data_IF_172841293568
#
_entry.id   IF_172841293568
#
_cell.length_a   1.000
_cell.length_b   1.000
_cell.length_c   1.000
_cell.angle_alpha   90.00
_cell.angle_beta   90.00
_cell.angle_gamma   90.00
#
_symmetry.space_group_name_H-M   'P 1'
#
loop_
_entity.id
_entity.type
_entity.pdbx_description
1 polymer ?
#
# COMPACT_ATOMS: atom_id res chain seq x y z
N UNK A 1 24.58 3.25 35.60
CA UNK A 1 23.04 2.42 34.62
C UNK A 1 23.04 3.14 33.49
N UNK A 2 22.40 2.11 32.62
CA UNK A 2 21.82 2.45 31.43
C UNK A 2 20.91 3.23 32.11
N UNK A 3 20.25 4.20 30.78
CA UNK A 3 18.75 5.14 30.85
C UNK A 3 18.33 4.98 29.72
N UNK A 4 17.00 4.35 29.49
CA UNK A 4 16.25 4.07 28.54
C UNK A 4 16.55 5.44 27.36
N UNK A 5 16.14 6.69 28.27
CA UNK A 5 16.56 8.05 27.41
C UNK A 5 17.55 8.28 26.40
N UNK A 6 18.85 7.42 26.24
CA UNK A 6 19.64 7.24 25.30
C UNK A 6 19.89 6.26 24.88
N UNK A 7 18.80 5.43 24.81
CA UNK A 7 18.45 4.32 24.10
C UNK A 7 18.02 5.01 22.43
N UNK A 8 18.11 3.78 21.19
CA UNK A 8 17.42 4.26 20.09
C UNK A 8 17.02 3.05 19.28
N UNK A 9 16.45 3.33 18.24
CA UNK A 9 16.20 2.08 17.12
C UNK A 9 16.16 2.36 16.02
N UNK A 10 17.35 2.16 15.64
CA UNK A 10 17.34 1.91 13.85
C UNK A 10 16.98 1.18 12.97
N UNK A 11 16.78 1.50 11.81
CA UNK A 11 16.13 -0.04 11.34
C UNK A 11 17.11 0.40 9.38
N UNK A 12 17.47 -1.10 8.95
CA UNK A 12 17.91 -0.96 7.23
C UNK A 12 17.36 -2.12 7.06
N UNK A 13 16.60 -1.61 5.53
CA UNK A 13 16.16 -2.74 4.66
C UNK A 13 17.10 -3.76 4.63
N UNK A 14 16.15 -5.03 4.45
CA UNK A 14 16.94 -6.43 3.82
C UNK A 14 16.31 -6.65 2.59
N UNK A 15 17.19 -6.60 1.56
CA UNK A 15 17.14 -7.36 0.22
C UNK A 15 16.71 -8.86 0.49
N UNK A 16 17.42 -9.51 1.63
CA UNK A 16 17.03 -11.07 1.56
C UNK A 16 17.14 -11.24 3.12
N UNK A 17 15.90 -12.34 3.01
CA UNK A 17 15.56 -12.31 4.44
C UNK A 17 16.14 -12.74 5.40
N UNK A 18 16.85 -11.58 6.60
CA UNK A 18 17.68 -12.52 7.64
C UNK A 18 19.02 -11.91 7.28
N UNK A 19 19.68 -11.03 6.14
CA UNK A 19 20.86 -10.83 5.96
C UNK A 19 20.91 -9.41 6.33
N UNK A 20 21.60 -8.55 7.17
CA UNK A 20 21.70 -7.41 6.87
C UNK A 20 22.77 -6.66 5.79
N UNK A 21 22.04 -5.95 5.42
CA UNK A 21 22.85 -5.35 4.33
C UNK A 21 23.73 -4.52 5.06
N UNK A 22 24.86 -4.10 3.90
CA UNK A 22 25.73 -2.95 3.61
C UNK A 22 25.78 -1.57 4.33
N UNK A 23 26.66 -1.13 5.52
CA UNK A 23 26.21 0.41 5.67
C UNK A 23 25.70 0.64 6.77
N UNK A 24 25.41 1.74 7.25
CA UNK A 24 24.82 2.21 7.87
C UNK A 24 23.01 2.03 8.26
N UNK A 25 22.62 2.37 9.01
CA UNK A 25 20.83 2.20 9.50
C UNK A 25 20.44 2.96 8.28
N UNK A 26 19.43 2.79 7.70
CA UNK A 26 18.62 3.69 6.93
C UNK A 26 17.92 4.77 7.61
N UNK A 27 17.35 4.41 8.94
CA UNK A 27 16.57 5.41 9.11
C UNK A 27 16.69 5.16 11.20
N UNK A 28 16.10 6.16 11.72
CA UNK A 28 15.94 6.05 13.27
C UNK A 28 14.60 6.28 13.85
N UNK A 29 13.85 5.53 14.81
CA UNK A 29 12.66 5.65 14.89
C UNK A 29 12.52 5.77 15.86
N UNK A 30 11.36 7.16 16.02
CA UNK A 30 11.01 8.07 17.35
C UNK A 30 9.87 7.14 18.08
N UNK A 31 10.27 6.14 18.81
CA UNK A 31 10.17 5.18 19.60
C UNK A 31 9.76 5.89 21.40
N UNK A 32 8.79 5.70 21.78
CA UNK A 32 8.05 5.51 23.11
C UNK A 32 8.51 4.81 24.30
N UNK A 33 8.46 3.35 23.23
CA UNK A 33 8.68 2.39 23.92
C UNK A 33 9.05 0.72 23.57
N UNK A 34 9.53 -0.08 23.74
CA UNK A 34 9.92 -1.81 23.00
C UNK A 34 10.28 -2.32 23.98
N UNK A 35 9.68 -3.64 23.57
CA UNK A 35 9.42 -5.07 24.45
C UNK A 35 10.37 -6.54 23.56
N UNK A 36 11.33 -5.35 23.11
CA UNK A 36 12.04 -6.84 21.52
C UNK A 36 12.69 -7.51 22.53
N UNK A 37 12.70 -8.75 22.71
CA UNK A 37 13.52 -9.87 23.14
C UNK A 37 13.50 -11.11 22.60
N UNK A 38 14.37 -12.25 22.88
CA UNK A 38 14.20 -13.54 22.70
C UNK A 38 13.94 -14.10 23.78
N UNK A 39 12.76 -15.02 22.64
CA UNK A 39 11.97 -15.97 23.90
C UNK A 39 12.41 -17.37 23.57
N UNK A 40 13.10 -18.15 24.47
CA UNK A 40 13.98 -19.82 24.47
C UNK A 40 13.07 -20.35 25.23
N UNK A 41 12.77 -21.47 24.62
CA UNK A 41 11.78 -22.73 25.22
C UNK A 41 12.74 -23.34 25.79
N UNK A 42 12.12 -23.21 27.18
CA UNK A 42 13.10 -24.78 28.17
C UNK A 42 12.21 -25.93 28.08
N UNK A 43 13.17 -26.82 27.53
CA UNK A 43 12.55 -28.37 26.97
C UNK A 43 13.24 -28.68 28.14
N UNK A 44 12.26 -29.92 29.08
CA UNK A 44 12.57 -30.76 29.76
C UNK A 44 12.37 -31.77 29.43
N UNK A 45 13.21 -33.02 30.22
CA UNK A 45 12.97 -34.68 29.45
C UNK A 45 11.65 -34.92 30.74
N UNK A 46 11.15 -35.95 29.74
CA UNK A 46 9.94 -36.50 30.35
C UNK A 46 10.17 -37.99 30.99
N UNK A 47 11.51 -38.24 30.91
CA UNK A 47 11.76 -39.36 30.97
C UNK A 47 11.98 -39.71 32.77
N UNK A 48 12.08 -40.85 33.13
CA UNK A 48 11.40 -41.25 34.80
C UNK A 48 13.22 -41.35 34.91
N UNK A 49 13.58 -40.73 36.04
CA UNK A 49 15.06 -40.64 36.29
C UNK A 49 15.20 -41.22 37.63
N UNK A 50 14.39 -41.33 38.31
CA UNK A 50 14.26 -41.88 39.91
C UNK A 50 14.82 -40.69 40.78
N UNK A 51 14.28 -39.32 40.53
CA UNK A 51 14.62 -38.35 41.57
C UNK A 51 13.32 -37.49 41.53
N UNK A 52 13.03 -36.21 42.49
CA UNK A 52 12.19 -35.65 42.97
C UNK A 52 12.40 -34.64 42.53
N UNK A 53 13.18 -33.87 41.99
CA UNK A 53 13.80 -32.82 41.67
C UNK A 53 13.53 -32.82 40.12
N UNK A 54 13.06 -31.82 39.69
CA UNK A 54 13.32 -31.36 37.92
C UNK A 54 14.79 -31.67 37.26
N UNK A 55 14.72 -32.56 36.35
CA UNK A 55 15.93 -32.89 35.86
C UNK A 55 16.57 -31.76 34.50
N UNK A 56 17.81 -31.69 34.05
CA UNK A 56 18.20 -30.96 33.42
C UNK A 56 17.53 -30.96 32.18
N UNK A 57 17.22 -29.33 31.84
CA UNK A 57 16.74 -29.09 30.63
C UNK A 57 17.51 -28.62 29.77
N UNK A 58 16.76 -28.38 27.96
CA UNK A 58 17.57 -28.03 27.30
C UNK A 58 17.27 -26.83 26.40
N UNK A 59 17.77 -25.93 25.83
CA UNK A 59 16.92 -25.55 25.03
C UNK A 59 16.78 -25.71 23.31
N UNK A 60 15.02 -25.53 23.63
CA UNK A 60 14.24 -25.60 22.71
C UNK A 60 13.97 -24.61 21.19
N UNK A 61 12.97 -24.21 20.65
CA UNK A 61 12.71 -23.04 19.77
C UNK A 61 13.17 -21.77 20.44
N UNK A 62 13.35 -20.93 19.53
CA UNK A 62 13.82 -19.80 19.84
C UNK A 62 13.60 -18.47 18.65
N UNK A 63 12.16 -17.71 19.67
CA UNK A 63 11.65 -16.83 19.20
C UNK A 63 12.36 -15.33 19.14
N UNK A 64 12.02 -14.25 18.28
CA UNK A 64 12.28 -13.43 18.63
C UNK A 64 11.61 -11.88 18.11
N UNK A 65 11.01 -10.96 18.72
CA UNK A 65 9.88 -10.04 18.46
C UNK A 65 9.71 -9.38 19.76
N UNK A 66 8.50 -9.20 19.65
CA UNK A 66 8.19 -8.01 20.87
C UNK A 66 7.21 -6.67 20.04
N UNK A 67 6.84 -5.67 20.52
CA UNK A 67 6.35 -4.35 20.23
C UNK A 67 7.35 -3.46 20.41
N UNK A 68 7.36 -2.49 19.58
CA UNK A 68 7.57 -0.87 19.49
C UNK A 68 6.62 0.03 19.12
N UNK A 69 6.57 0.71 20.27
CA UNK A 69 5.34 1.85 20.03
C UNK A 69 6.60 3.06 19.50
N UNK A 70 5.65 3.53 18.31
CA UNK A 70 5.84 5.05 17.89
C UNK A 70 5.90 6.31 18.24
N UNK A 71 6.04 7.56 18.09
CA UNK A 71 4.96 8.51 17.08
C UNK A 71 5.38 8.57 16.27
N UNK A 72 3.94 9.22 15.07
CA UNK A 72 3.74 8.88 14.09
C UNK A 72 4.79 10.22 13.30
N UNK A 73 5.96 10.10 13.13
CA UNK A 73 6.50 11.26 12.47
C UNK A 73 6.33 10.97 10.71
N UNK A 74 5.99 12.16 9.89
CA UNK A 74 5.92 12.02 8.17
C UNK A 74 7.10 11.11 7.61
N UNK A 75 8.46 11.04 7.70
CA UNK A 75 9.55 10.30 7.52
C UNK A 75 9.20 8.73 7.84
N UNK A 76 9.12 8.93 9.04
CA UNK A 76 9.30 7.30 9.59
C UNK A 76 8.42 6.80 9.06
N UNK A 77 6.97 6.75 9.53
CA UNK A 77 5.82 6.11 8.72
C UNK A 77 5.59 5.34 7.64
N UNK A 78 6.39 6.22 6.95
CA UNK A 78 6.87 5.28 5.33
C UNK A 78 7.71 3.87 5.10
N UNK A 79 8.38 3.91 6.30
CA UNK A 79 9.38 2.46 6.52
C UNK A 79 8.13 1.94 7.31
N UNK A 80 7.62 1.79 8.42
CA UNK A 80 6.85 1.05 8.89
C UNK A 80 5.47 0.48 7.95
N UNK A 81 4.75 0.91 7.31
CA UNK A 81 4.24 0.94 6.12
C UNK A 81 4.77 -0.49 4.96
N UNK A 82 5.83 0.27 4.68
CA UNK A 82 6.72 -0.61 3.42
C UNK A 82 6.85 -1.98 4.51
N UNK A 83 6.97 -1.73 5.33
CA UNK A 83 7.33 -3.22 6.11
C UNK A 83 5.58 -4.36 6.40
N UNK A 84 4.68 -3.40 7.04
CA UNK A 84 3.38 -3.87 7.48
C UNK A 84 2.64 -3.74 6.04
N UNK A 85 2.25 -2.99 5.25
CA UNK A 85 1.05 -2.92 4.52
C UNK A 85 1.70 -3.55 3.17
N UNK A 86 2.99 -2.95 2.45
CA UNK A 86 3.80 -3.22 1.01
C UNK A 86 4.68 -2.22 1.01
N UNK A 87 4.92 -2.28 -0.38
CA UNK A 87 6.26 -1.63 -0.66
C UNK A 87 5.39 -0.47 -1.45
N UNK A 88 5.59 0.58 -1.38
CA UNK A 88 5.03 1.69 -2.38
C UNK A 88 5.13 1.38 -3.50
N UNK A 89 4.30 1.83 -4.38
CA UNK A 89 4.34 2.55 -5.56
C UNK A 89 5.30 3.74 -5.69
N UNK A 90 5.67 3.68 -6.71
CA UNK A 90 7.05 4.94 -7.61
C UNK A 90 6.53 5.93 -7.23
N UNK A 91 7.07 6.80 -5.97
CA UNK A 91 7.17 8.25 -5.39
C UNK A 91 6.36 9.13 -6.71
N UNK A 92 5.80 9.84 -6.95
CA UNK A 92 4.77 10.95 -7.78
C UNK A 92 5.38 12.07 -7.14
N UNK A 93 5.22 13.41 -7.46
CA UNK A 93 4.80 14.22 -6.88
C UNK A 93 3.78 14.54 -6.53
N UNK A 94 3.64 15.46 -5.18
CA UNK A 94 2.53 15.77 -4.15
C UNK A 94 1.49 16.18 -4.88
N UNK A 95 0.50 15.62 -4.69
CA UNK A 95 -1.19 16.06 -5.43
C UNK A 95 -0.98 16.18 -6.62
N UNK A 96 -0.45 14.73 -7.38
CA UNK A 96 -0.61 13.96 -8.85
C UNK A 96 -1.97 13.05 -8.23
N UNK A 97 -2.61 13.36 -9.42
CA UNK A 97 -3.65 12.53 -9.52
C UNK A 97 -4.23 11.64 -10.55
N UNK A 98 -4.67 10.18 -10.69
CA UNK A 98 -5.06 9.44 -11.36
C UNK A 98 -6.70 9.25 -11.30
N UNK A 99 -6.90 9.15 -12.50
CA UNK A 99 -8.33 9.19 -12.47
C UNK A 99 -8.90 7.85 -14.00
N UNK A 100 -9.46 6.70 -13.62
CA UNK A 100 -9.82 5.55 -14.32
C UNK A 100 -10.78 6.14 -15.47
N UNK A 101 -10.36 6.39 -16.41
CA UNK A 101 -11.23 6.71 -17.78
C UNK A 101 -11.94 5.35 -18.52
N UNK A 102 -10.90 4.64 -18.47
CA UNK A 102 -11.65 3.44 -19.25
C UNK A 102 -10.77 1.70 -18.49
N UNK A 103 -12.13 1.14 -17.84
CA UNK A 103 -11.73 -0.15 -16.88
C UNK A 103 -11.38 -0.86 -17.99
N UNK A 104 -11.94 -1.47 -19.10
CA UNK A 104 -11.05 -2.34 -20.27
C UNK A 104 -11.85 -3.96 -19.55
N UNK A 105 -12.86 -3.59 -19.06
CA UNK A 105 -14.03 -4.73 -18.95
C UNK A 105 -15.08 -5.46 -19.57
N UNK A 106 -14.66 -4.53 -21.10
CA UNK A 106 -15.52 -5.02 -22.29
C UNK A 106 -14.57 -4.82 -23.57
N UNK A 107 -14.89 -4.99 -24.56
CA UNK A 107 -13.88 -5.21 -25.55
C UNK A 107 -14.02 -3.83 -26.36
N UNK A 108 -12.86 -2.89 -27.02
CA UNK A 108 -13.18 -2.04 -27.80
C UNK A 108 -13.72 -2.22 -29.40
N UNK A 109 -15.23 -2.07 -29.26
CA UNK A 109 -15.88 -2.01 -30.64
C UNK A 109 -16.80 -1.44 -31.39
N UNK A 110 -15.92 -0.01 -30.81
CA UNK A 110 -16.97 0.82 -32.15
C UNK A 110 -16.47 0.76 -33.21
N UNK A 111 -15.18 0.55 -33.28
CA UNK A 111 -13.89 0.66 -34.94
C UNK A 111 -13.24 -0.61 -34.52
N UNK A 112 -13.27 -1.53 -35.28
CA UNK A 112 -12.23 -2.75 -34.98
C UNK A 112 -11.83 -3.25 -36.98
N UNK A 113 -10.48 -2.15 -37.16
CA UNK A 113 -9.34 -2.84 -38.39
C UNK A 113 -10.27 -4.47 -38.64
N UNK A 114 -10.15 -4.09 -40.39
CA UNK A 114 -10.31 -6.00 -40.97
C UNK A 114 -9.10 -6.67 -41.05
N UNK A 115 -8.89 -7.57 -40.46
CA UNK A 115 -7.97 -8.38 -39.90
C UNK A 115 -7.75 -8.47 -38.34
N UNK A 116 -8.11 -7.57 -37.50
CA UNK A 116 -8.53 -7.18 -35.93
C UNK A 116 -9.69 -8.01 -35.48
N UNK A 117 -9.39 -9.21 -34.60
CA UNK A 117 -10.39 -9.30 -33.68
C UNK A 117 -10.41 -8.97 -31.91
N UNK A 118 -11.29 -8.26 -31.65
CA UNK A 118 -11.29 -7.64 -30.49
C UNK A 118 -12.31 -8.17 -29.40
N UNK A 119 -12.03 -9.09 -28.33
CA UNK A 119 -12.50 -9.61 -27.25
C UNK A 119 -12.30 -9.40 -26.10
N UNK A 120 -12.63 -9.51 -25.03
CA UNK A 120 -12.61 -9.22 -23.76
C UNK A 120 -11.03 -11.07 -23.01
N UNK A 121 -10.05 -10.62 -22.29
CA UNK A 121 -9.39 -11.48 -22.06
C UNK A 121 -9.82 -11.68 -19.79
N UNK A 122 -10.53 -12.94 -19.60
CA UNK A 122 -10.69 -13.04 -18.31
C UNK A 122 -9.52 -13.88 -17.70
N UNK A 123 -8.55 -14.64 -18.42
CA UNK A 123 -7.81 -15.35 -17.47
C UNK A 123 -6.80 -14.50 -17.43
N UNK A 124 -6.02 -13.37 -18.20
CA UNK A 124 -4.98 -12.65 -18.11
C UNK A 124 -5.35 -11.01 -18.58
N UNK A 125 -5.50 -9.99 -16.91
CA UNK A 125 -5.62 -8.77 -16.61
C UNK A 125 -4.68 -8.76 -15.33
N UNK A 126 -4.56 -7.25 -15.34
CA UNK A 126 -3.94 -6.61 -14.21
C UNK A 126 -4.63 -6.08 -13.22
N UNK A 127 -6.32 -5.09 -13.27
CA UNK A 127 -7.17 -4.41 -12.71
C UNK A 127 -8.56 -5.71 -13.00
N UNK A 128 -9.40 -5.33 -12.04
CA UNK A 128 -10.65 -5.28 -12.32
C UNK A 128 -11.07 -7.81 -12.34
N UNK A 129 -11.54 -7.43 -13.81
CA UNK A 129 -11.94 -9.11 -13.86
C UNK A 129 -11.32 -9.62 -15.05
N UNK A 130 -11.14 -8.37 -16.72
CA UNK A 130 -10.85 -8.79 -17.70
C UNK A 130 -9.79 -7.72 -18.06
N UNK A 131 -8.86 -7.78 -19.42
CA UNK A 131 -8.47 -7.08 -20.40
C UNK A 131 -9.02 -7.01 -21.70
N UNK A 132 -8.78 -6.03 -22.57
CA UNK A 132 -9.16 -5.56 -23.58
C UNK A 132 -7.93 -6.64 -24.50
N UNK A 133 -8.66 -7.54 -25.53
CA UNK A 133 -7.59 -8.13 -25.92
C UNK A 133 -7.63 -8.03 -28.12
N UNK A 134 -6.78 -8.02 -28.92
CA UNK A 134 -6.46 -7.45 -29.80
C UNK A 134 -5.74 -8.61 -30.24
N UNK A 135 -6.37 -9.40 -31.43
CA UNK A 135 -5.45 -10.28 -31.96
C UNK A 135 -5.80 -9.40 -33.58
N UNK A 136 -3.98 -9.23 -33.66
CA UNK A 136 -4.28 -8.78 -35.00
C UNK A 136 -3.39 -10.13 -36.14
N UNK A 137 -4.11 -10.06 -37.15
CA UNK A 137 -3.81 -10.74 -38.10
C UNK A 137 -2.43 -10.49 -38.86
N UNK A 138 -1.51 -10.86 -39.64
CA UNK A 138 -0.08 -10.77 -40.38
C UNK A 138 -0.33 -9.94 -41.53
N UNK A 139 -1.63 -9.46 -41.79
CA UNK A 139 -1.90 -8.31 -43.11
C UNK A 139 -2.77 -7.28 -42.64
N UNK A 140 -2.21 -7.15 -41.69
CA UNK A 140 -3.06 -5.52 -41.47
C UNK A 140 -2.10 -4.23 -41.65
N UNK A 141 -2.44 -3.43 -42.17
CA UNK A 141 -1.69 -2.42 -43.10
C UNK A 141 -1.20 -1.85 -41.53
N UNK A 142 0.28 -0.92 -42.12
CA UNK A 142 0.66 -0.03 -41.11
C UNK A 142 -0.17 1.41 -41.07
N UNK A 143 -0.28 1.91 -40.04
CA UNK A 143 -1.24 3.21 -40.27
C UNK A 143 -2.28 2.94 -39.65
N UNK A 144 -2.86 1.06 -40.38
CA UNK A 144 -3.90 1.04 -38.91
C UNK A 144 -4.62 1.55 -38.02
N UNK A 145 -5.89 2.32 -37.71
CA UNK A 145 -6.22 1.93 -36.11
C UNK A 145 -6.77 0.80 -35.82
N UNK A 146 -5.80 -0.17 -35.20
CA UNK A 146 -6.23 -1.46 -34.91
C UNK A 146 -7.86 -1.39 -34.07
N UNK A 147 -8.34 -0.87 -32.63
CA UNK A 147 -9.94 -0.79 -32.13
C UNK A 147 -10.60 0.63 -31.36
N UNK A 148 -10.63 0.88 -31.26
CA UNK A 148 -11.55 1.92 -30.98
C UNK A 148 -12.45 1.92 -29.79
N UNK A 149 -12.17 2.47 -28.84
CA UNK A 149 -13.38 2.59 -27.47
C UNK A 149 -14.38 4.39 -27.57
N UNK A 150 -15.38 3.83 -27.45
CA UNK A 150 -15.92 5.27 -26.80
C UNK A 150 -16.49 5.65 -25.21
N UNK A 151 -16.17 6.72 -24.89
CA UNK A 151 -15.92 7.05 -23.71
C UNK A 151 -16.55 7.87 -22.96
N UNK A 152 -17.07 7.75 -21.63
CA UNK A 152 -18.26 9.37 -21.32
C UNK A 152 -17.12 10.36 -21.49
N UNK A 153 -17.65 11.26 -22.56
CA UNK A 153 -17.31 12.85 -22.42
C UNK A 153 -15.94 12.98 -21.44
N UNK A 154 -15.10 13.38 -21.51
CA UNK A 154 -13.81 13.84 -20.65
C UNK A 154 -12.54 14.78 -20.61
N UNK A 155 -12.83 15.87 -19.65
CA UNK A 155 -11.81 17.05 -19.68
C UNK A 155 -10.59 16.66 -19.46
N UNK A 156 -9.76 16.65 -20.60
CA UNK A 156 -7.99 16.17 -19.94
C UNK A 156 -7.34 17.42 -20.28
N UNK A 157 -7.81 19.07 -20.35
CA UNK A 157 -7.48 20.01 -20.13
C UNK A 157 -5.80 20.19 -19.19
N UNK A 158 -6.23 20.00 -18.09
CA UNK A 158 -5.14 19.76 -16.62
C UNK A 158 -4.49 18.46 -16.62
N UNK A 159 -4.89 17.45 -17.57
CA UNK A 159 -3.90 16.49 -17.78
C UNK A 159 -2.66 16.24 -18.17
N UNK A 160 -1.60 15.70 -17.50
CA UNK A 160 -0.44 15.98 -18.07
C UNK A 160 -0.06 14.55 -18.62
N UNK A 161 -0.42 13.31 -18.63
CA UNK A 161 -0.34 11.88 -18.47
C UNK A 161 -1.23 11.23 -18.95
N UNK A 162 -1.09 10.04 -19.63
CA UNK A 162 -1.50 8.52 -19.78
C UNK A 162 -1.40 7.70 -19.16
N UNK A 163 -1.98 7.01 -18.25
CA UNK A 163 -1.37 5.74 -17.52
C UNK A 163 -2.16 4.47 -18.48
N UNK A 164 -1.54 3.39 -18.74
CA UNK A 164 -2.17 1.86 -19.20
C UNK A 164 -1.41 1.21 -18.92
N UNK A 165 -1.79 -0.11 -18.45
CA UNK A 165 -1.29 -1.33 -18.19
C UNK A 165 -1.45 -1.87 -19.75
N UNK A 166 -0.09 -2.59 -20.92
CA UNK A 166 0.06 -2.52 -22.06
C UNK A 166 0.45 -4.10 -21.80
N UNK A 167 0.45 -5.16 -22.86
CA UNK A 167 1.05 -6.53 -23.34
C UNK A 167 1.19 -6.99 -24.48
N UNK A 168 2.18 -7.20 -25.07
CA UNK A 168 1.77 -7.32 -26.60
C UNK A 168 2.84 -9.11 -26.71
N UNK A 169 2.37 -9.87 -27.37
CA UNK A 169 2.94 -11.46 -27.38
C UNK A 169 3.81 -11.01 -28.48
N UNK A 170 4.33 -10.33 -28.89
CA UNK A 170 5.92 -10.05 -29.39
C UNK A 170 6.74 -8.55 -28.53
N UNK A 171 7.67 -8.98 -28.95
CA UNK A 171 8.61 -7.44 -28.86
C UNK A 171 8.47 -6.15 -29.84
N UNK A 172 8.14 -4.92 -29.27
CA UNK A 172 8.08 -3.40 -29.61
C UNK A 172 9.18 -2.80 -29.59
N UNK A 173 9.20 -2.22 -30.95
CA UNK A 173 10.36 -0.46 -30.40
C UNK A 173 9.53 0.57 -30.06
N UNK A 174 9.85 1.52 -29.53
CA UNK A 174 9.26 2.72 -29.01
C UNK A 174 9.03 3.18 -30.35
N UNK A 175 7.52 3.65 -30.23
CA UNK A 175 6.53 3.86 -31.15
C UNK A 175 5.85 3.04 -32.14
N UNK A 176 5.93 2.08 -31.94
CA UNK A 176 5.63 0.85 -32.66
C UNK A 176 4.35 0.78 -32.64
N UNK A 177 3.66 1.27 -31.14
CA UNK A 177 2.21 1.38 -31.11
C UNK A 177 1.88 2.81 -30.93
N UNK A 178 0.74 2.88 -30.97
CA UNK A 178 0.60 4.31 -30.85
C UNK A 178 -1.03 4.46 -29.88
N UNK A 179 -0.83 5.33 -28.41
CA UNK A 179 -2.09 4.96 -28.05
C UNK A 179 -2.94 6.53 -28.91
N UNK A 180 -4.51 6.93 -28.74
CA UNK A 180 -4.84 8.05 -29.40
C UNK A 180 -5.92 8.50 -28.63
N UNK A 181 -6.20 9.37 -28.54
CA UNK A 181 -7.53 10.34 -27.72
C UNK A 181 -7.63 11.43 -28.96
N UNK A 182 -8.96 11.44 -28.88
CA UNK A 182 -10.13 11.94 -29.63
C UNK A 182 -11.03 12.70 -29.46
N UNK A 183 -11.71 13.90 -29.64
CA UNK A 183 -12.79 14.75 -29.54
C UNK A 183 -14.27 13.96 -30.38
N UNK A 184 -13.56 12.96 -31.51
CA UNK A 184 -14.53 12.66 -32.32
C UNK A 184 -14.76 11.27 -32.39
N UNK A 185 -16.16 10.86 -32.78
CA UNK A 185 -16.43 9.21 -32.86
C UNK A 185 -15.00 8.70 -33.51
N UNK A 186 -14.74 7.10 -32.80
CA UNK A 186 -13.59 6.46 -33.75
C UNK A 186 -12.29 6.95 -34.07
N UNK A 187 -11.76 7.76 -33.10
CA UNK A 187 -11.03 8.31 -33.39
C UNK A 187 -10.34 8.79 -34.51
N UNK A 188 -11.99 9.78 -35.58
CA UNK A 188 -11.56 9.93 -36.81
C UNK A 188 -10.73 11.11 -37.07
N UNK A 189 -9.96 11.74 -36.01
CA UNK A 189 -9.01 12.83 -36.18
C UNK A 189 -8.78 13.29 -34.70
N UNK A 190 -7.43 12.21 -35.23
CA UNK A 190 -7.03 12.04 -33.32
C UNK A 190 -6.24 13.50 -33.21
N UNK A 191 -6.45 13.98 -31.92
CA UNK A 191 -5.66 15.23 -31.34
C UNK A 191 -4.45 14.71 -30.95
N UNK A 192 -4.34 13.64 -29.78
CA UNK A 192 -2.90 12.87 -29.58
C UNK A 192 -3.07 11.66 -30.00
N UNK A 193 -1.26 11.38 -30.23
CA UNK A 193 -1.06 10.42 -30.67
C UNK A 193 0.21 9.82 -30.09
N UNK A 194 0.03 9.41 -28.84
CA UNK A 194 1.11 8.70 -27.55
C UNK A 194 1.86 7.94 -28.19
N UNK A 195 3.37 7.53 -28.39
CA UNK A 195 4.46 6.85 -28.76
C UNK A 195 3.94 5.93 -27.24
N UNK A 196 3.93 4.76 -27.63
CA UNK A 196 4.13 3.35 -26.56
C UNK A 196 5.66 3.36 -26.48
N UNK A 197 6.06 3.37 -25.16
CA UNK A 197 7.41 2.52 -24.73
C UNK A 197 7.57 1.31 -25.58
N UNK A 198 8.79 1.13 -25.92
CA UNK A 198 9.46 -0.65 -26.29
C UNK A 198 8.85 -1.53 -25.10
N UNK A 199 8.08 -2.33 -25.24
CA UNK A 199 7.73 -3.63 -24.71
C UNK A 199 8.53 -4.60 -25.04
N UNK A 200 8.41 -5.63 -23.80
CA UNK A 200 9.57 -7.16 -24.09
C UNK A 200 8.16 -8.05 -24.62
N UNK A 201 8.30 -8.92 -25.29
CA UNK A 201 7.41 -10.36 -25.64
C UNK A 201 6.81 -10.81 -24.11
N UNK A 202 5.24 -11.06 -24.32
CA UNK A 202 4.64 -11.39 -23.18
C UNK A 202 4.64 -10.58 -22.10
N UNK A 203 5.23 -9.92 -21.83
CA UNK A 203 5.22 -9.06 -20.59
C UNK A 203 4.53 -8.03 -20.37
N UNK A 204 3.43 -8.13 -19.57
CA UNK A 204 3.21 -6.75 -19.02
C UNK A 204 4.04 -5.46 -18.40
N UNK A 205 3.61 -4.70 -19.05
CA UNK A 205 4.14 -3.19 -18.39
C UNK A 205 3.02 -2.12 -18.59
N UNK A 206 3.32 -1.63 -17.37
CA UNK A 206 2.50 -0.21 -17.00
C UNK A 206 3.19 0.82 -17.51
N UNK A 207 2.33 1.91 -19.06
CA UNK A 207 3.23 2.67 -19.64
C UNK A 207 2.84 4.14 -19.10
N UNK A 208 3.86 4.92 -18.94
CA UNK A 208 3.17 6.40 -19.12
C UNK A 208 3.60 7.42 -19.86
N UNK A 209 2.42 7.53 -20.46
CA UNK A 209 2.42 8.53 -22.34
C UNK A 209 2.34 10.28 -21.68
N UNK A 210 3.47 10.97 -22.15
CA UNK A 210 3.20 12.20 -22.16
C UNK A 210 2.09 12.73 -23.05
N UNK A 211 1.11 13.48 -22.67
CA UNK A 211 0.38 14.25 -23.58
C UNK A 211 1.14 15.63 -23.55
N UNK A 212 0.94 15.46 -25.31
CA UNK A 212 2.28 16.91 -25.47
C UNK A 212 1.04 18.11 -25.48
N UNK A 213 -0.14 18.29 -26.31
CA UNK A 213 -0.93 19.37 -26.17
C UNK A 213 -2.61 19.07 -25.63
N UNK A 214 -2.61 19.21 -23.98
CA UNK A 214 -3.50 18.69 -23.14
C UNK A 214 -4.69 20.05 -23.22
N UNK A 215 -4.50 21.40 -23.84
CA UNK A 215 -5.32 22.47 -23.65
C UNK A 215 -6.15 21.96 -24.55
N UNK A 216 -5.92 21.17 -25.74
CA UNK A 216 -6.98 21.08 -26.86
C UNK A 216 -7.59 19.84 -26.42
N UNK A 217 -7.35 19.10 -25.53
CA UNK A 217 -8.29 18.08 -24.93
C UNK A 217 -9.30 18.34 -24.04
N UNK A 218 -10.78 19.06 -25.02
CA UNK A 218 -11.57 19.75 -24.01
C UNK A 218 -13.02 18.54 -23.58
N UNK A 219 -12.50 17.82 -24.18
CA UNK A 219 -14.26 16.94 -24.48
C UNK A 219 -13.70 15.14 -24.86
N UNK A 220 -12.84 14.66 -24.55
CA UNK A 220 -12.52 13.06 -25.04
C UNK A 220 -13.58 12.13 -25.00
N UNK A 221 -14.01 11.77 -25.87
CA UNK A 221 -15.01 10.40 -26.49
C UNK A 221 -14.32 9.41 -27.24
N UNK A 222 -13.27 9.60 -27.70
CA UNK A 222 -12.94 8.09 -28.15
C UNK A 222 -11.52 8.42 -27.53
N UNK A 223 -11.18 6.84 -27.56
CA UNK A 223 -9.61 6.15 -27.36
C UNK A 223 -9.20 5.03 -28.35
N UNK A 224 -7.93 4.97 -28.47
CA UNK A 224 -7.65 3.63 -29.72
C UNK A 224 -6.46 3.34 -29.89
N UNK A 225 -5.80 2.41 -30.46
CA UNK A 225 -4.90 1.55 -30.49
C UNK A 225 -4.04 1.82 -31.64
N UNK A 226 -2.86 2.41 -32.34
CA UNK A 226 -2.53 2.88 -33.83
C UNK A 226 -1.23 1.69 -33.58
N UNK A 227 -1.49 1.04 -34.78
CA UNK A 227 -0.73 0.25 -35.31
C UNK A 227 0.74 0.73 -36.43
N UNK A 228 1.89 0.81 -36.03
CA UNK A 228 2.81 2.05 -36.80
C UNK A 228 3.73 1.11 -37.15
N UNK A 229 4.00 -0.16 -36.53
CA UNK A 229 5.15 -0.83 -37.19
C UNK A 229 4.57 -2.38 -37.61
N UNK A 230 4.62 -3.01 -38.62
CA UNK A 230 4.30 -4.00 -38.91
C UNK A 230 5.08 -5.22 -37.68
N UNK A 231 4.11 -5.91 -37.12
CA UNK A 231 4.43 -6.38 -35.68
C UNK A 231 4.76 -8.29 -36.07
N UNK A 232 4.12 -8.85 -37.61
CA UNK A 232 3.16 -9.84 -37.85
C UNK A 232 1.95 -10.20 -36.91
N UNK A 233 1.96 -11.54 -37.03
CA UNK A 233 0.83 -11.61 -36.13
C UNK A 233 0.81 -12.08 -34.77
N UNK A 234 0.05 -10.81 -34.12
CA UNK A 234 0.29 -10.21 -32.36
C UNK A 234 -1.10 -10.62 -31.64
N UNK A 235 -0.27 -10.51 -30.40
CA UNK A 235 -1.47 -10.22 -29.34
C UNK A 235 -1.46 -8.94 -28.58
N UNK A 236 -2.74 -8.17 -28.12
CA UNK A 236 -2.34 -7.23 -27.81
C UNK A 236 -2.92 -7.37 -26.89
N UNK A 237 -2.92 -7.10 -25.52
CA UNK A 237 -3.40 -6.75 -24.07
C UNK A 237 -3.41 -5.42 -23.55
N UNK A 238 -4.71 -4.58 -23.00
CA UNK A 238 -4.86 -3.33 -22.26
C UNK A 238 -6.19 -3.55 -21.94
N UNK A 239 -4.94 -2.33 -20.23
CA UNK A 239 -5.80 -3.23 -19.18
C UNK A 239 -5.89 -1.46 -18.47
N UNK A 240 -6.80 -1.05 -17.51
CA UNK A 240 -7.18 -0.40 -16.93
C UNK A 240 -6.57 1.25 -17.35
N UNK A 241 -7.01 2.04 -18.37
CA UNK A 241 -6.80 3.37 -18.71
C UNK A 241 -6.86 4.75 -18.03
N UNK A 242 -6.13 5.38 -17.28
CA UNK A 242 -5.73 6.41 -16.49
C UNK A 242 -5.64 7.75 -17.00
N UNK A 243 -6.57 8.86 -17.21
CA UNK A 243 -5.68 10.26 -17.25
C UNK A 243 -5.24 10.27 -15.66
N UNK A 244 -3.67 11.02 -15.82
CA UNK A 244 -2.54 11.75 -14.99
C UNK A 244 -2.87 13.02 -14.69
N UNK A 245 -3.25 14.22 -13.70
CA UNK A 245 -3.25 15.15 -13.69
C UNK A 245 -1.65 15.24 -12.42
N UNK A 246 -0.43 15.60 -12.97
CA UNK A 246 0.86 16.00 -12.07
C UNK A 246 0.45 17.60 -11.69
N UNK A 247 1.14 17.99 -10.54
CA UNK A 247 1.72 19.30 -10.11
C UNK A 247 2.84 19.88 -10.23
N UNK A 248 3.10 20.96 -9.53
CA UNK A 248 4.32 21.87 -9.85
C UNK A 248 5.03 21.14 -8.74
N UNK A 249 4.53 19.74 -7.54
CA UNK A 249 5.46 20.10 -6.56
C UNK A 249 6.79 18.85 -6.95
N UNK A 250 8.14 19.99 -6.78
CA UNK A 250 9.34 19.37 -6.91
C UNK A 250 10.43 18.09 -6.16
N UNK A 251 10.23 18.86 -4.36
CA UNK A 251 10.94 18.23 -3.42
C UNK A 251 9.48 16.75 -2.94
N UNK A 252 7.89 17.45 -2.80
CA UNK A 252 7.31 16.86 -2.24
C UNK A 252 6.63 15.73 -2.73
N UNK A 253 6.85 14.44 -2.26
CA UNK A 253 6.38 13.03 -2.89
C UNK A 253 5.23 12.76 -2.15
N UNK A 254 4.58 11.61 -3.30
CA UNK A 254 3.49 11.16 -2.49
C UNK A 254 3.53 9.69 -2.49
N UNK A 255 3.55 8.85 -1.95
CA UNK A 255 3.66 7.59 -1.55
C UNK A 255 2.42 7.10 -1.05
N UNK A 256 1.80 5.78 -2.19
CA UNK A 256 0.30 5.10 -1.91
C UNK A 256 0.98 3.87 -1.41
N UNK A 257 0.49 2.95 -0.64
CA UNK A 257 0.43 2.01 0.21
C UNK A 257 -0.35 1.31 -0.56
N UNK A 258 -1.02 -0.06 -0.76
CA UNK A 258 -2.07 -0.63 -1.00
C UNK A 258 -1.14 -2.46 -0.82
N UNK A 259 -2.35 -2.87 0.32
CA UNK A 259 -1.87 -4.33 0.91
C UNK A 259 -1.88 -5.22 -0.63
N UNK A 260 -0.54 -5.79 -0.80
CA UNK A 260 -0.02 -6.68 -1.30
C UNK A 260 -1.21 -7.84 -1.28
N UNK A 261 -1.91 -8.03 -2.76
CA UNK A 261 -2.58 -9.34 -2.47
C UNK A 261 -2.03 -10.43 -3.60
N UNK A 262 -1.06 -10.54 -4.35
CA UNK A 262 -0.87 -11.72 -5.44
C UNK A 262 0.62 -12.29 -5.00
N UNK A 263 1.55 -11.54 -4.56
CA UNK A 263 3.00 -12.05 -4.46
C UNK A 263 3.49 -12.10 -2.86
N UNK A 264 3.61 -12.68 -2.43
CA UNK A 264 4.78 -12.49 -1.01
C UNK A 264 6.07 -11.88 -1.60
N UNK A 265 6.84 -10.94 -0.49
CA UNK A 265 8.30 -10.52 -0.92
C UNK A 265 9.06 -11.34 -1.22
N UNK A 266 9.02 -12.73 -0.22
CA UNK A 266 10.36 -13.65 -0.80
C UNK A 266 9.19 -15.26 0.06
N UNK A 267 10.24 -16.28 -0.53
CA UNK A 267 9.40 -17.66 -0.49
C UNK A 267 9.19 -18.11 0.84
N UNK A 268 10.05 -17.69 1.76
CA UNK A 268 10.17 -17.77 2.95
C UNK A 268 9.51 -16.25 4.22
N UNK A 269 9.63 -15.44 3.23
CA UNK A 269 8.63 -14.29 4.10
C UNK A 269 7.73 -13.22 3.31
N UNK A 270 6.66 -13.28 3.64
CA UNK A 270 5.62 -12.78 2.96
C UNK A 270 5.39 -11.58 2.85
N UNK A 271 6.44 -10.69 3.39
CA UNK A 271 6.43 -9.10 3.55
C UNK A 271 7.47 -8.61 3.82
N UNK A 272 7.60 -7.49 3.24
CA UNK A 272 9.31 -6.83 3.37
C UNK A 272 10.08 -7.03 4.93
N UNK A 273 11.03 -7.21 4.87
CA UNK A 273 11.87 -7.15 6.52
C UNK A 273 12.61 -6.39 6.42
N UNK A 274 13.28 -6.00 7.54
CA UNK A 274 14.30 -4.74 7.88
C UNK A 274 14.78 -5.74 9.00
N UNK A 275 16.43 -5.36 9.42
CA UNK A 275 17.29 -5.02 10.42
C UNK A 275 16.97 -4.33 11.50
N UNK A 276 16.79 -5.03 12.61
CA UNK A 276 16.11 -3.58 13.78
C UNK A 276 17.65 -3.91 14.38
N UNK A 277 18.10 -2.45 14.86
CA UNK A 277 19.49 -2.12 15.91
C UNK A 277 18.77 -1.32 16.58
N UNK A 278 18.64 -2.18 18.11
CA UNK A 278 18.32 -2.05 19.04
C UNK A 278 19.31 -1.68 20.43
N UNK A 279 19.53 -0.18 20.28
CA UNK A 279 20.62 0.41 20.89
C UNK A 279 20.00 0.84 23.08
N UNK A 280 20.40 0.11 23.73
CA UNK A 280 19.84 0.10 25.20
C UNK A 280 20.98 0.95 26.14
N UNK A 281 21.59 1.94 25.91
CA UNK A 281 22.53 3.06 26.60
C UNK A 281 23.56 2.03 27.15
N UNK A 282 23.92 0.62 26.23
CA UNK A 282 25.45 0.16 27.21
C UNK A 282 25.67 -1.14 26.20
N UNK A 283 27.35 -1.32 25.72
CA UNK A 283 27.55 -1.96 25.33
C UNK A 283 27.23 -1.90 23.34
N UNK A 284 27.15 -2.70 22.89
CA UNK A 284 26.66 -3.29 21.45
C UNK A 284 25.52 -3.26 21.35
N UNK A 285 24.67 -2.85 20.34
CA UNK A 285 23.28 -2.76 19.74
C UNK A 285 23.25 -4.07 19.32
N UNK A 286 21.42 -4.59 20.32
CA UNK A 286 20.70 -5.58 20.05
C UNK A 286 20.62 -5.51 18.29
N UNK A 287 20.87 -6.80 17.45
CA UNK A 287 20.47 -6.56 16.49
C UNK A 287 19.35 -7.95 15.85
N UNK A 288 18.59 -7.45 15.61
CA UNK A 288 17.06 -7.83 15.18
C UNK A 288 17.25 -8.13 13.57
N UNK A 289 17.73 -9.55 13.32
CA UNK A 289 17.18 -9.73 11.87
C UNK A 289 16.46 -10.37 11.56
N UNK A 290 15.64 -9.82 10.21
CA UNK A 290 14.99 -10.28 8.95
C UNK A 290 13.37 -9.99 9.90
N UNK A 291 13.40 -8.96 10.65
CA UNK A 291 12.10 -8.37 11.43
C UNK A 291 11.13 -7.93 10.43
N UNK A 292 9.78 -8.53 10.60
CA UNK A 292 8.74 -7.92 10.07
C UNK A 292 8.10 -7.68 11.01
N UNK A 293 7.23 -6.36 10.44
CA UNK A 293 6.21 -5.29 11.08
C UNK A 293 4.54 -6.06 11.20
N UNK A 294 4.36 -7.42 11.31
CA UNK A 294 3.00 -8.47 11.68
C UNK A 294 1.91 -7.49 11.90
N UNK A 295 1.93 -6.61 12.91
CA UNK A 295 0.68 -5.89 13.33
C UNK A 295 1.27 -4.31 12.93
N UNK A 296 0.33 -3.73 12.68
CA UNK A 296 0.65 -1.72 12.84
C UNK A 296 -0.85 -1.52 13.06
N UNK A 297 -0.95 -0.77 13.93
CA UNK A 297 -1.62 0.25 14.51
C UNK A 297 -2.21 1.12 14.92
N UNK A 298 -2.48 1.90 14.32
CA UNK A 298 -2.83 3.46 14.11
C UNK A 298 -3.58 3.82 15.22
N UNK A 299 -3.10 5.07 16.39
CA UNK A 299 -4.43 5.17 17.34
C UNK A 299 -4.20 6.93 17.96
N UNK A 300 -5.30 7.33 18.05
CA UNK A 300 -5.24 8.58 18.79
C UNK A 300 -6.31 9.17 19.06
N UNK A 301 -6.87 10.19 19.89
CA UNK A 301 -8.01 10.72 20.58
C UNK A 301 -7.51 12.08 21.25
N UNK A 302 -8.59 13.03 21.47
CA UNK A 302 -8.42 13.94 21.62
C UNK A 302 -7.96 14.22 23.26
N UNK A 303 -7.58 13.06 24.02
CA UNK A 303 -7.06 13.07 24.88
C UNK A 303 -5.58 12.72 24.68
N UNK A 304 -5.29 11.96 24.08
CA UNK A 304 -4.08 11.53 23.48
C UNK A 304 -3.65 11.75 22.11
N UNK A 305 -3.08 12.77 22.24
CA UNK A 305 -3.41 14.06 21.32
C UNK A 305 -2.09 13.87 20.42
N UNK A 306 -1.23 12.96 20.61
CA UNK A 306 0.02 12.32 19.32
C UNK A 306 -0.19 11.14 18.27
N UNK A 307 -0.02 11.53 17.13
CA UNK A 307 -1.01 10.03 16.86
C UNK A 307 0.60 8.76 17.00
N UNK A 308 -0.12 7.36 17.36
CA UNK A 308 0.84 6.70 17.99
C UNK A 308 0.66 5.56 17.12
N UNK A 309 1.94 4.61 16.32
CA UNK A 309 1.71 3.47 15.81
C UNK A 309 2.52 2.42 16.87
N UNK A 310 1.61 1.66 17.15
CA UNK A 310 2.05 0.20 17.67
C UNK A 310 2.70 -1.13 16.83
N UNK A 311 3.33 -1.80 16.64
CA UNK A 311 3.84 -2.48 15.62
C UNK A 311 4.61 -3.65 15.99
N UNK A 312 3.79 -4.58 16.31
CA UNK A 312 4.12 -6.42 16.37
C UNK A 312 5.10 -6.83 16.05
N UNK A 313 6.15 -7.43 16.13
CA UNK A 313 7.48 -7.60 15.22
C UNK A 313 7.32 -9.00 15.18
N UNK A 314 7.85 -9.37 14.59
CA UNK A 314 8.58 -11.16 14.32
C UNK A 314 10.05 -11.22 13.68
N UNK A 315 10.99 -11.33 14.01
CA UNK A 315 12.36 -11.39 13.59
C UNK A 315 12.69 -13.00 13.70
N UNK A 316 14.05 -13.13 12.71
CA UNK A 316 14.11 -14.43 12.23
C UNK A 316 15.17 -14.88 13.07
N UNK A 317 16.25 -13.82 13.85
CA UNK A 317 17.80 -14.23 14.77
C UNK A 317 18.03 -13.19 14.84
N UNK A 318 18.50 -13.21 16.18
CA UNK A 318 19.69 -12.06 16.96
C UNK A 318 20.84 -12.12 17.10
N UNK A 319 21.78 -11.32 16.78
CA UNK A 319 22.62 -10.65 16.67
C UNK A 319 23.32 -9.34 17.64
N UNK A 320 24.61 -8.72 17.81
CA UNK A 320 24.90 -7.70 18.26
C UNK A 320 25.91 -6.90 16.87
N UNK A 321 25.80 -5.44 17.13
CA UNK A 321 27.14 -4.55 16.48
C UNK A 321 27.23 -3.56 17.55
N UNK A 322 27.84 -3.20 16.63
CA UNK A 322 28.36 -1.80 17.16
C UNK A 322 27.57 -0.73 17.26
N UNK A 323 27.10 0.33 18.13
CA UNK A 323 26.12 1.44 17.57
C UNK A 323 26.39 1.72 16.42
N UNK A 324 25.15 2.14 15.85
CA UNK A 324 25.33 3.24 14.50
C UNK A 324 25.22 4.97 14.95
N UNK A 325 25.57 5.86 14.93
CA UNK A 325 25.28 7.43 15.35
C UNK A 325 24.05 7.18 15.00
N UNK A 326 23.08 8.30 15.97
CA UNK A 326 22.19 8.52 15.83
C UNK A 326 21.31 9.61 15.08
N UNK A 327 20.65 9.75 14.28
CA UNK A 327 19.91 10.37 13.76
C UNK A 327 18.46 10.41 13.54
N UNK A 328 18.05 11.52 14.41
CA UNK A 328 16.26 11.30 13.90
C UNK A 328 15.65 12.58 13.50
N UNK A 329 14.79 12.11 12.89
CA UNK A 329 13.81 13.58 12.47
C UNK A 329 13.63 14.51 12.59
N UNK A 330 13.86 15.62 11.91
CA UNK A 330 13.41 16.36 12.54
C UNK A 330 11.83 17.22 12.53
N UNK A 331 10.95 16.74 11.45
CA UNK A 331 9.54 17.32 11.43
C UNK A 331 9.32 16.91 12.16
N UNK A 332 7.58 17.50 13.12
CA UNK A 332 6.82 17.22 14.22
C UNK A 332 5.75 16.02 13.94
N UNK A 333 5.92 15.56 14.77
CA UNK A 333 4.97 14.21 14.56
C UNK A 333 3.26 14.92 14.48
N UNK A 334 2.41 13.97 13.59
CA UNK A 334 1.28 13.92 13.56
C UNK A 334 0.31 14.28 14.55
N UNK A 335 -0.46 15.29 14.83
CA UNK A 335 -1.41 15.80 16.26
C UNK A 335 -2.63 15.36 16.06
N UNK A 336 -3.87 15.38 16.98
CA UNK A 336 -4.99 15.32 16.88
C UNK A 336 -6.20 16.34 16.17
N UNK A 337 -5.38 17.93 16.02
CA UNK A 337 -5.90 18.98 15.70
C UNK A 337 -5.69 19.03 13.95
N UNK A 338 -4.35 17.86 13.47
CA UNK A 338 -4.56 17.76 12.39
C UNK A 338 -5.34 16.82 11.75
N UNK A 339 -5.89 16.21 12.42
CA UNK A 339 -7.21 14.94 11.84
C UNK A 339 -8.62 15.47 11.62
N UNK A 340 -9.04 14.86 10.12
CA UNK A 340 -10.49 14.77 10.14
C UNK A 340 -10.48 13.67 9.11
N UNK A 341 -12.19 13.08 10.10
CA UNK A 341 -12.78 12.10 9.73
C UNK A 341 -13.56 12.34 8.72
N UNK A 342 -14.12 11.73 7.70
CA UNK A 342 -14.75 11.58 6.53
C UNK A 342 -15.66 10.55 6.81
N UNK A 343 -17.17 10.00 6.80
CA UNK A 343 -18.19 8.73 6.65
C UNK A 343 -18.83 9.43 5.26
N UNK A 344 -18.50 8.14 4.47
CA UNK A 344 -19.68 8.28 3.27
C UNK A 344 -19.27 9.63 2.66
N UNK A 345 -17.80 10.01 2.56
CA UNK A 345 -17.58 11.46 1.95
C UNK A 345 -17.48 13.01 2.79
N UNK A 346 -18.08 12.68 3.66
CA UNK A 346 -18.55 13.99 4.42
C UNK A 346 -17.82 13.99 5.38
N UNK A 347 -17.33 14.95 5.96
CA UNK A 347 -16.50 15.48 7.21
C UNK A 347 -17.49 14.82 8.83
N UNK A 348 -17.11 14.16 9.51
CA UNK A 348 -18.11 13.50 10.98
C UNK A 348 -17.19 14.83 12.04
N UNK A 349 -17.61 14.82 12.79
CA UNK A 349 -17.31 16.11 13.78
C UNK A 349 -17.35 16.14 15.14
N UNK A 350 -18.50 14.74 15.48
CA UNK A 350 -18.13 13.70 16.68
C UNK A 350 -17.89 12.83 17.10
N UNK A 351 -16.65 12.07 16.18
CA UNK A 351 -15.90 11.12 16.34
C UNK A 351 -14.54 11.80 17.53
N UNK A 352 -14.38 11.50 18.73
CA UNK A 352 -13.27 11.57 19.96
C UNK A 352 -12.60 10.59 19.91
N UNK A 353 -12.33 9.73 19.27
CA UNK A 353 -11.12 8.51 19.62
C UNK A 353 -11.36 7.86 18.16
N UNK A 354 -9.87 7.68 17.53
CA UNK A 354 -9.73 6.39 16.44
C UNK A 354 -8.81 5.64 16.78
N UNK A 355 -8.81 4.14 15.92
CA UNK A 355 -7.79 3.03 16.29
C UNK A 355 -8.36 2.59 15.21
N UNK A 356 -7.08 1.82 14.08
CA UNK A 356 -7.22 0.95 12.76
C UNK A 356 -5.80 0.11 13.55
N UNK A 357 -6.65 -1.37 13.19
CA UNK A 357 -5.02 -2.25 13.27
C UNK A 357 -5.03 -2.83 11.84
N UNK A 358 -3.62 -3.08 11.57
CA UNK A 358 -3.38 -3.99 10.45
C UNK A 358 -3.04 -4.85 10.68
N UNK A 359 -3.71 -6.35 10.77
CA UNK A 359 -2.84 -7.60 11.29
C UNK A 359 -2.65 -8.39 9.86
N UNK A 360 -1.63 -8.86 9.69
CA UNK A 360 -0.91 -9.63 9.16
C UNK A 360 -1.48 -11.10 9.06
N UNK A 361 -1.46 -11.72 9.75
CA UNK A 361 -2.10 -13.16 10.65
C UNK A 361 -0.02 -13.93 10.27
N UNK A 362 0.64 -13.26 10.41
CA UNK A 362 1.85 -13.94 9.92
C UNK A 362 2.26 -14.91 11.44
N UNK A 363 2.94 -16.24 10.87
CA UNK A 363 3.61 -16.73 12.10
C UNK A 363 4.73 -17.28 11.35
N UNK A 364 5.46 -17.90 12.08
CA UNK A 364 6.70 -18.28 12.54
C UNK A 364 6.78 -20.10 12.25
N UNK A 365 7.34 -20.75 11.87
CA UNK A 365 7.44 -22.11 10.96
C UNK A 365 9.39 -22.41 11.41
N UNK A 366 9.46 -23.83 12.46
CA UNK A 366 10.48 -24.16 12.83
C UNK A 366 10.36 -25.12 11.82
N UNK A 367 11.86 -25.98 11.15
CA UNK A 367 11.90 -27.19 10.68
C UNK A 367 13.14 -27.87 11.32
N UNK A 368 12.91 -29.25 11.10
CA UNK A 368 14.59 -29.74 11.38
C UNK A 368 15.33 -29.54 10.22
N UNK A 369 16.15 -28.55 10.88
CA UNK A 369 17.41 -28.08 9.76
C UNK A 369 18.25 -27.81 11.01
N UNK A 370 18.72 -28.62 11.83
CA UNK A 370 19.60 -28.19 12.69
C UNK A 370 19.93 -27.12 13.18
N UNK A 371 18.84 -26.08 13.17
CA UNK A 371 18.99 -24.79 13.94
C UNK A 371 17.71 -24.51 14.68
N UNK A 372 18.24 -23.43 15.49
CA UNK A 372 16.77 -23.32 16.97
C UNK A 372 15.64 -22.24 16.19
N UNK A 373 16.44 -21.30 15.08
CA UNK A 373 15.66 -20.41 14.94
C UNK A 373 14.59 -20.46 13.51
N UNK A 374 13.69 -18.98 13.33
CA UNK A 374 12.51 -19.79 12.11
C UNK A 374 12.95 -20.31 10.92
N UNK A 375 12.17 -21.21 10.73
CA UNK A 375 13.00 -21.57 8.83
C UNK A 375 12.05 -20.41 7.58
N UNK A 376 10.82 -19.81 8.44
CA UNK A 376 9.79 -19.47 7.51
C UNK A 376 8.89 -18.68 8.58
N UNK A 377 8.64 -17.53 7.76
CA UNK A 377 7.21 -17.10 8.14
C UNK A 377 5.95 -17.36 7.07
N UNK A 378 4.89 -17.34 7.52
CA UNK A 378 3.61 -18.08 6.48
C UNK A 378 2.78 -16.39 7.06
N UNK A 379 1.72 -16.69 6.21
CA UNK A 379 0.51 -15.98 6.64
C UNK A 379 -0.65 -17.40 7.07
N UNK A 380 -1.59 -17.58 8.71
CA UNK A 380 -1.89 -18.25 8.89
C UNK A 380 -3.49 -17.80 8.89
N UNK A 381 -3.83 -17.41 7.67
CA UNK A 381 -5.33 -16.99 7.51
C UNK A 381 -5.62 -15.22 6.47
N UNK A 382 -6.88 -15.10 6.44
CA UNK A 382 -6.87 -13.76 5.88
C UNK A 382 -6.18 -12.79 6.92
N UNK A 383 -5.79 -11.77 6.45
CA UNK A 383 -5.59 -10.60 7.49
C UNK A 383 -6.98 -9.91 7.56
N UNK A 384 -6.74 -9.18 8.80
CA UNK A 384 -7.83 -8.37 9.88
C UNK A 384 -7.50 -7.34 9.41
N UNK A 385 -8.55 -5.98 9.91
CA UNK A 385 -8.20 -4.74 9.35
C UNK A 385 -9.77 -3.76 10.46
N UNK A 386 -9.54 -4.26 12.04
CA UNK A 386 -10.50 -3.60 12.72
C UNK A 386 -10.32 -2.40 12.76
N UNK A 387 -11.03 -1.73 12.67
CA UNK A 387 -11.18 -0.17 12.78
C UNK A 387 -12.38 -0.12 14.50
N UNK A 388 -11.83 0.77 15.41
CA UNK A 388 -12.66 0.98 15.97
C UNK A 388 -12.40 2.73 16.85
N UNK A 389 -13.84 3.53 16.50
CA UNK A 389 -13.68 4.77 17.11
C UNK A 389 -14.83 5.10 18.26
N UNK A 390 -14.96 6.04 18.61
CA UNK A 390 -16.01 7.08 19.96
C UNK A 390 -16.54 8.18 19.15
N UNK A 391 -17.98 7.91 19.34
CA UNK A 391 -18.52 8.76 18.49
C UNK A 391 -19.85 9.49 19.32
N UNK A 392 -19.96 10.67 19.38
CA UNK A 392 -21.20 11.15 20.11
C UNK A 392 -22.68 10.66 19.28
N UNK A 393 -23.76 10.31 20.29
CA UNK A 393 -24.79 10.22 19.44
C UNK A 393 -25.40 10.93 19.14
N UNK A 394 -25.70 11.85 17.94
CA UNK A 394 -26.45 13.13 17.35
C UNK A 394 -27.94 12.78 17.04
N UNK A 395 -28.28 11.32 16.53
CA UNK A 395 -29.16 10.79 16.07
C UNK A 395 -28.83 9.56 14.95
N UNK A 396 -29.83 8.57 14.35
CA UNK A 396 -29.88 7.15 14.39
C UNK A 396 -29.25 7.01 12.96
N UNK A 397 -28.81 8.08 12.40
CA UNK A 397 -28.24 7.44 10.99
C UNK A 397 -27.60 6.73 10.07
N UNK A 398 -26.06 6.62 11.56
CA UNK A 398 -25.45 6.01 11.22
C UNK A 398 -25.73 4.46 12.44
N UNK A 399 -26.65 4.30 13.18
CA UNK A 399 -27.15 3.51 13.73
C UNK A 399 -27.92 2.62 13.29
N UNK A 400 -28.63 3.12 11.99
CA UNK A 400 -29.42 2.66 11.03
C UNK A 400 -28.75 1.86 10.03
N UNK A 401 -27.60 2.74 9.61
CA UNK A 401 -26.73 1.81 8.49
C UNK A 401 -26.22 0.34 9.22
N UNK A 402 -25.43 0.58 10.63
CA UNK A 402 -25.41 -0.55 11.46
C UNK A 402 -26.05 -1.55 11.09
N UNK A 403 -27.32 -1.55 11.31
CA UNK A 403 -28.83 -2.29 11.51
C UNK A 403 -28.91 -2.81 10.32
N UNK A 404 -29.17 -2.03 9.24
CA UNK A 404 -29.33 -2.49 7.23
C UNK A 404 -27.43 -3.28 7.21
N UNK A 405 -26.64 -2.94 8.14
CA UNK A 405 -25.33 -3.67 7.60
C UNK A 405 -24.71 -3.02 6.25
N UNK A 406 -25.04 -2.07 5.73
CA UNK A 406 -24.85 -1.03 5.10
C UNK A 406 -23.02 -0.48 4.87
N UNK A 407 -22.32 -1.29 3.58
CA UNK A 407 -21.10 -1.00 4.31
C UNK A 407 -20.84 0.60 3.21
N UNK A 408 -19.61 1.57 3.52
CA UNK A 408 -19.75 2.99 3.67
C UNK A 408 -18.24 3.12 3.38
N UNK A 409 -17.84 4.33 2.59
CA UNK A 409 -16.58 4.59 2.56
C UNK A 409 -15.92 5.51 3.77
N UNK A 410 -15.24 5.30 4.63
CA UNK A 410 -14.19 5.84 5.67
C UNK A 410 -13.20 6.61 5.34
N UNK A 411 -12.68 7.88 5.44
CA UNK A 411 -11.17 8.69 5.53
C UNK A 411 -11.06 8.89 7.17
N UNK A 412 -9.80 8.94 7.47
CA UNK A 412 -9.30 10.04 8.07
C UNK A 412 -7.73 10.57 7.25
N UNK A 413 -7.89 11.80 7.55
CA UNK A 413 -6.55 12.75 6.75
C UNK A 413 -5.84 13.53 7.97
N UNK A 414 -4.94 13.61 8.30
CA UNK A 414 -3.86 14.75 8.57
C UNK A 414 -3.37 15.43 7.62
N UNK A 415 -3.54 16.31 8.18
CA UNK A 415 -2.51 17.67 7.26
C UNK A 415 -1.75 18.25 7.98
N UNK A 416 -0.10 18.41 8.33
CA UNK A 416 0.16 19.18 8.83
C UNK A 416 0.84 19.97 8.46
N UNK A 417 2.01 19.96 8.84
CA UNK A 417 2.64 21.47 8.71
C UNK A 417 3.26 21.38 7.10
N UNK A 418 3.56 22.62 6.15
CA UNK A 418 3.94 22.60 5.25
C UNK A 418 4.93 22.19 5.28
N UNK A 419 5.61 21.29 3.63
CA UNK A 419 6.93 20.63 3.09
C UNK A 419 7.75 21.26 1.85
N UNK A 420 6.44 21.94 1.25
CA UNK A 420 7.19 22.86 0.25
C UNK A 420 5.86 23.73 -0.29
N UNK A 421 6.04 25.13 -0.82
CA UNK A 421 4.94 25.68 -1.04
C UNK A 421 3.69 25.06 -1.68
N UNK A 422 2.77 25.29 -1.10
CA UNK A 422 1.26 25.25 -1.25
C UNK A 422 1.09 23.73 -0.87
N UNK A 423 2.19 22.62 -0.35
CA UNK A 423 2.56 21.10 0.07
C UNK A 423 2.19 20.82 1.61
N UNK A 424 1.54 19.94 1.87
CA UNK A 424 1.84 19.77 3.44
C UNK A 424 2.27 18.19 3.44
N UNK A 425 2.59 17.90 4.75
CA UNK A 425 2.63 16.44 5.21
C UNK A 425 1.43 15.97 5.23
N UNK A 426 1.26 14.89 4.94
CA UNK A 426 -0.36 14.17 4.48
C UNK A 426 -0.33 13.09 4.91
N UNK A 427 -0.77 12.22 5.98
CA UNK A 427 -1.11 11.21 6.10
C UNK A 427 -2.86 10.74 5.69
N UNK A 428 -3.01 9.92 4.67
CA UNK A 428 -4.77 9.93 4.24
C UNK A 428 -4.47 8.09 4.51
N UNK A 429 -5.58 7.89 4.91
CA UNK A 429 -6.06 6.42 5.34
C UNK A 429 -7.97 6.51 4.49
N UNK A 430 -7.52 5.54 3.45
CA UNK A 430 -8.99 5.53 2.86
C UNK A 430 -9.28 3.87 2.99
N UNK A 431 -10.30 3.67 3.21
CA UNK A 431 -11.64 2.83 3.46
C UNK A 431 -12.44 2.71 2.65
N UNK A 432 -12.59 2.14 1.26
CA UNK A 432 -13.73 1.93 0.61
C UNK A 432 -14.71 1.88 0.87
N UNK A 433 -14.82 0.16 1.85
CA UNK A 433 -15.98 -0.27 2.28
C UNK A 433 -15.82 -0.87 3.74
N UNK A 434 -16.38 0.30 4.63
CA UNK A 434 -16.11 -0.18 5.83
C UNK A 434 -17.44 -0.31 6.55
N UNK A 435 -17.24 -1.28 7.25
CA UNK A 435 -18.84 -2.25 7.61
C UNK A 435 -18.51 -2.42 9.25
N UNK A 436 -19.85 -1.65 10.09
CA UNK A 436 -19.97 -1.98 11.27
C UNK A 436 -20.30 -2.86 11.60
N UNK A 437 -19.26 -3.35 13.16
CA UNK A 437 -19.83 -4.58 13.66
C UNK A 437 -20.71 -4.63 14.83
N UNK A 438 -20.08 -3.62 15.80
CA UNK A 438 -21.11 -2.70 17.13
C UNK A 438 -21.52 -1.63 17.07
N UNK A 439 -22.42 -1.38 17.53
CA UNK A 439 -23.09 -0.26 17.74
C UNK A 439 -23.88 0.05 18.90
N UNK A 440 -23.31 0.07 20.04
CA UNK A 440 -24.12 0.40 21.39
C UNK A 440 -24.42 1.66 21.80
N UNK A 441 -25.44 1.56 22.15
CA UNK A 441 -26.50 2.89 22.48
C UNK A 441 -26.55 3.19 24.02
N UNK A 442 -26.06 3.15 24.87
CA UNK A 442 -26.31 2.93 26.36
C UNK A 442 -26.52 4.48 26.82
N UNK A 443 -27.54 4.55 28.00
CA UNK A 443 -27.46 5.19 28.74
C UNK A 443 -27.01 5.03 30.07
N UNK A 444 -25.69 5.88 30.63
CA UNK A 444 -25.25 5.30 31.81
C UNK A 444 -25.53 6.78 32.96
N UNK A 445 -26.35 7.58 32.60
CA UNK A 445 -26.64 8.73 33.58
C UNK A 445 -26.96 9.58 32.52
N UNK A 446 -27.25 11.20 33.29
CA UNK A 446 -27.94 12.59 32.75
C UNK A 446 -26.76 12.97 31.40
N UNK A 447 -25.72 12.47 31.51
CA UNK A 447 -24.55 12.82 30.55
C UNK A 447 -24.89 12.36 29.12
N UNK A 448 -23.86 12.96 28.45
CA UNK A 448 -24.32 12.76 26.75
C UNK A 448 -23.78 11.27 26.36
N UNK A 449 -24.41 10.88 25.55
CA UNK A 449 -24.10 9.23 24.84
C UNK A 449 -23.26 9.15 24.29
N UNK A 450 -22.35 8.71 24.36
CA UNK A 450 -21.31 8.05 23.47
C UNK A 450 -21.02 6.68 22.95
N UNK A 451 -21.22 6.77 21.67
CA UNK A 451 -20.96 5.23 21.60
C UNK A 451 -19.45 4.34 21.07
N UNK A 452 -19.14 3.32 21.49
CA UNK A 452 -18.29 3.13 21.13
C UNK A 452 -18.37 1.94 19.90
N UNK A 453 -17.78 2.41 19.02
CA UNK A 453 -18.03 1.44 17.81
C UNK A 453 -16.93 1.15 17.23
N UNK A 454 -17.28 -0.33 17.11
CA UNK A 454 -16.22 -1.55 16.21
C UNK A 454 -16.88 -1.72 14.83
N UNK A 455 -15.87 -1.65 14.01
CA UNK A 455 -16.06 -1.79 12.60
C UNK A 455 -15.13 -2.58 11.75
N UNK A 456 -14.74 -2.96 10.23
CA UNK A 456 -13.32 -3.40 10.02
C UNK A 456 -13.77 -3.33 8.57
N UNK A 457 -12.53 -2.88 7.90
CA UNK A 457 -12.29 -2.58 6.56
C UNK A 457 -12.90 -4.04 5.22
N UNK A 458 -13.59 -3.84 4.74
CA UNK A 458 -13.78 -4.75 3.84
C UNK A 458 -12.82 -4.74 2.49
N UNK A 459 -12.58 -5.68 1.43
CA UNK A 459 -11.87 -5.81 -0.29
C UNK A 459 -13.16 -5.33 -0.56
N UNK A 460 -12.60 -3.95 -1.70
CA UNK A 460 -13.33 -3.93 -2.63
C UNK A 460 -12.60 -4.05 -3.93
N UNK A 461 -13.83 -5.44 -4.23
CA UNK A 461 -13.20 -6.08 -5.94
C UNK A 461 -12.74 -5.08 -6.67
N UNK A 462 -14.08 -3.92 -6.50
CA UNK A 462 -13.91 -2.72 -7.98
C UNK A 462 -12.43 -2.31 -7.87
N UNK A 463 -12.15 -1.57 -6.46
CA UNK A 463 -10.87 -0.72 -6.13
C UNK A 463 -9.31 -1.94 -6.14
N UNK A 464 -9.99 -3.19 -5.83
CA UNK A 464 -8.71 -4.21 -5.63
C UNK A 464 -7.72 -4.23 -4.24
N UNK A 465 -8.81 -3.19 -3.00
CA UNK A 465 -8.04 -3.22 -2.10
C UNK A 465 -8.78 -2.79 -1.18
N UNK A 466 -8.62 -3.43 0.38
CA UNK A 466 -9.66 -2.86 1.74
C UNK A 466 -9.31 -2.02 2.49
N UNK A 467 -8.17 -1.35 1.75
CA UNK A 467 -7.48 -0.18 2.49
C UNK A 467 -6.70 0.92 2.00
N UNK A 468 -6.15 2.02 1.40
CA UNK A 468 -5.28 2.77 0.61
C UNK A 468 -4.58 3.93 1.90
N UNK A 469 -2.83 3.69 1.74
CA UNK A 469 -2.83 4.70 2.27
C UNK A 469 -1.60 6.01 1.26
N UNK A 470 -2.25 6.91 1.23
CA UNK A 470 -1.18 8.27 0.73
C UNK A 470 -0.84 8.78 2.17
N UNK A 471 0.84 9.13 1.77
CA UNK A 471 1.86 9.73 3.05
C UNK A 471 2.43 10.85 1.93
N UNK A 472 2.35 11.89 2.20
CA UNK A 472 2.88 13.44 1.30
C UNK A 472 4.20 13.46 2.18
N UNK A 473 5.38 13.86 1.92
CA UNK A 473 6.71 14.10 2.43
C UNK A 473 8.01 14.23 1.81
N UNK A 474 8.84 14.91 1.97
CA UNK A 474 9.94 14.85 1.18
C UNK A 474 10.69 13.39 0.79
N UNK A 475 10.81 12.59 1.28
CA UNK A 475 11.67 11.14 1.38
C UNK A 475 11.12 11.18 -0.76
N UNK A 476 11.89 10.80 -1.26
CA UNK A 476 12.12 10.20 -2.58
C UNK A 476 11.72 8.80 -2.95
N UNK A 477 11.56 7.39 -1.33
CA UNK A 477 11.44 6.58 -1.41
C UNK A 477 11.59 5.75 0.03
N UNK A 478 11.26 5.00 -0.39
CA UNK A 478 10.83 3.86 1.07
C UNK A 478 11.70 2.20 0.66
#
# INVERSE_FOLDING_TARGET
MPQGARGHIGIKKELTWGQKEAGDNDFFLPFVSETLIPNIEDVLSAAQKGILDEPKSYQGERAFGGDVVVEVYPASLGHLLRSAVNEPEEATPAGTAETVIEDCEDKWDELVEGGVISEVDASDYKKGTKSVKLRVSSGVAVGAILATEAIASNNMTASTHIKLWIKCSVETALGGLQFLLDESENCASPLELLDIPALTAGIWKEVTLTIATPAGLTAVISMGLKYVTDLGECVINIDTIRKVTTTDATNAKQHVFIPRQATDFHTDCPINPYTLEVYRDQGDAFQFLGAIFNTLALNFSTTDKILKATNGIIAKNLGDTPKTALSLETTNPFTWEQAVISIAGSPNNDINTFGINYDNKCVGKYALNNTAILRKIYRDGLRIIPVNFSIDFVDRTEYDKFILGTEQAFQVKFVGAECEAGYYYTLQIDIPKFRYLTYPINMSGPGPIICGVTGKAKYDATLGYPFKITLINLETGY
#
